data_IF_181360217765
#
_entry.id   IF_181360217765
#
_cell.length_a   1.000
_cell.length_b   1.000
_cell.length_c   1.000
_cell.angle_alpha   90.00
_cell.angle_beta   90.00
_cell.angle_gamma   90.00
#
_symmetry.space_group_name_H-M   'P 1'
#
loop_
_entity.id
_entity.type
_entity.pdbx_description
1 polymer ?
#
# COMPACT_ATOMS: atom_id res chain seq x y z
N UNK A 1 14.96 -15.08 1.87
CA UNK A 1 14.27 -14.64 0.43
C UNK A 1 13.09 -14.37 0.74
N UNK A 2 11.93 -14.68 1.36
CA UNK A 2 10.82 -14.21 1.28
C UNK A 2 10.71 -12.83 2.13
N UNK A 3 11.68 -12.62 2.96
CA UNK A 3 11.60 -11.07 3.98
C UNK A 3 11.51 -9.96 2.66
N UNK A 4 12.68 -10.43 1.55
CA UNK A 4 12.62 -9.32 0.75
C UNK A 4 11.72 -9.00 0.34
N UNK A 5 10.79 -10.17 -0.39
CA UNK A 5 10.07 -10.23 -1.18
C UNK A 5 8.18 -9.80 -0.32
N UNK A 6 8.34 -9.85 0.65
CA UNK A 6 7.31 -9.33 1.06
C UNK A 6 7.69 -7.93 1.55
N UNK A 7 8.77 -7.34 1.85
CA UNK A 7 8.92 -6.18 1.70
C UNK A 7 8.62 -5.26 0.64
N UNK A 8 8.97 -5.71 -0.61
CA UNK A 8 8.61 -5.34 -1.90
C UNK A 8 6.78 -5.17 -2.00
N UNK A 9 5.94 -6.02 -1.73
CA UNK A 9 5.11 -6.35 -1.99
C UNK A 9 4.52 -5.59 -0.86
N UNK A 10 4.98 -5.44 0.04
CA UNK A 10 4.10 -4.38 0.97
C UNK A 10 4.03 -2.86 0.74
N UNK A 11 5.35 -2.24 -0.14
CA UNK A 11 5.67 -1.44 -0.81
C UNK A 11 4.78 -1.33 -2.07
N UNK A 12 4.72 -2.38 -2.71
CA UNK A 12 3.78 -2.23 -3.68
C UNK A 12 2.63 -2.13 -3.49
N UNK A 13 1.92 -2.74 -3.01
CA UNK A 13 0.30 -3.13 -2.51
C UNK A 13 -0.02 -1.80 -1.69
N UNK A 14 1.16 -0.88 -0.92
CA UNK A 14 0.73 -0.40 -0.30
C UNK A 14 0.55 1.01 -1.13
N UNK A 15 1.46 1.22 -1.94
CA UNK A 15 1.92 2.40 -3.01
C UNK A 15 0.02 2.75 -3.71
N UNK A 16 -0.24 1.32 -4.20
CA UNK A 16 -1.49 1.17 -5.08
C UNK A 16 -2.17 1.66 -4.53
N UNK A 17 -2.16 0.94 -3.00
CA UNK A 17 -3.66 1.33 -2.40
C UNK A 17 -4.21 3.11 -1.60
N UNK A 18 -2.84 3.19 -2.17
CA UNK A 18 -3.06 4.66 -1.59
C UNK A 18 -3.37 5.91 -2.74
N UNK A 19 -2.97 4.88 -3.72
CA UNK A 19 -3.07 6.05 -5.36
C UNK A 19 -4.40 5.71 -5.69
N UNK A 20 -5.00 4.46 -4.87
CA UNK A 20 -6.44 4.49 -5.19
C UNK A 20 -7.63 5.12 -4.42
N UNK A 21 -6.90 5.58 -3.31
CA UNK A 21 -7.57 6.15 -2.27
C UNK A 21 -7.14 7.47 -2.38
N UNK A 22 -6.09 8.39 -3.05
CA UNK A 22 -6.15 9.56 -3.55
C UNK A 22 -7.25 9.48 -4.74
N UNK A 23 -7.44 8.70 -5.58
CA UNK A 23 -7.92 8.44 -6.87
C UNK A 23 -7.31 9.04 -8.09
N UNK A 24 -5.97 8.30 -8.18
CA UNK A 24 -5.23 8.39 -9.13
C UNK A 24 -5.75 6.69 -9.99
N UNK A 25 -5.98 6.18 -8.82
CA UNK A 25 -6.54 4.52 -9.53
C UNK A 25 -7.72 4.34 -9.40
N UNK A 26 -8.27 3.74 -10.54
CA UNK A 26 -9.74 2.84 -10.78
C UNK A 26 -9.81 1.65 -9.99
N UNK A 27 -10.22 1.22 -8.70
CA UNK A 27 -10.69 -0.27 -8.27
C UNK A 27 -11.41 -1.12 -9.19
N UNK A 28 -12.13 -0.09 -10.26
CA UNK A 28 -13.86 -1.49 -10.20
C UNK A 28 -13.90 -0.90 -12.05
N UNK A 29 -14.14 -1.57 -12.65
CA UNK A 29 -14.93 -1.37 -14.23
C UNK A 29 -15.68 0.35 -13.88
N UNK A 30 -16.29 -0.27 -13.14
CA UNK A 30 -17.54 0.88 -12.41
C UNK A 30 -17.32 2.60 -11.94
N UNK A 31 -16.83 3.40 -12.29
CA UNK A 31 -16.40 4.57 -11.39
C UNK A 31 -17.35 5.00 -10.49
N UNK A 32 -18.85 4.71 -10.30
CA UNK A 32 -19.57 4.69 -8.97
C UNK A 32 -19.43 3.59 -8.05
N UNK A 33 -18.83 2.37 -8.08
CA UNK A 33 -18.37 1.63 -7.29
C UNK A 33 -17.27 1.80 -6.55
N UNK A 34 -16.37 2.78 -7.59
CA UNK A 34 -15.07 2.90 -6.76
C UNK A 34 -14.58 4.51 -6.14
N UNK A 35 -16.08 5.18 -6.55
CA UNK A 35 -16.19 6.55 -5.42
C UNK A 35 -16.90 5.78 -4.18
N UNK A 36 -17.70 5.05 -4.11
CA UNK A 36 -18.44 4.57 -2.97
C UNK A 36 -17.40 3.51 -2.23
N UNK A 37 -16.52 3.06 -2.68
CA UNK A 37 -15.61 2.64 -1.65
C UNK A 37 -14.59 3.52 -1.17
N UNK A 38 -14.33 4.85 -2.06
CA UNK A 38 -13.46 5.69 -1.58
C UNK A 38 -13.77 7.33 -0.66
N UNK A 39 -15.50 6.98 -0.90
CA UNK A 39 -15.98 7.41 0.27
C UNK A 39 -16.06 6.62 1.85
N UNK A 40 -16.36 5.24 1.71
CA UNK A 40 -15.96 4.54 2.90
C UNK A 40 -14.91 4.32 3.70
N UNK A 41 -14.01 3.94 2.53
CA UNK A 41 -12.49 3.35 3.04
C UNK A 41 -11.18 4.80 2.83
N UNK A 42 -11.26 5.44 1.39
CA UNK A 42 -10.13 6.18 1.56
C UNK A 42 -9.83 6.75 2.11
N UNK A 43 -10.00 7.27 3.02
CA UNK A 43 -9.41 8.18 4.20
C UNK A 43 -8.93 7.02 5.57
N UNK A 44 -9.34 5.71 5.76
CA UNK A 44 -8.72 4.69 6.43
C UNK A 44 -7.53 4.43 5.35
N UNK A 45 -7.45 3.92 4.09
CA UNK A 45 -6.70 3.62 3.54
C UNK A 45 -5.15 4.80 3.35
N UNK A 46 -5.69 6.25 2.85
CA UNK A 46 -4.49 7.39 2.99
C UNK A 46 -4.06 7.03 4.15
N UNK A 47 -4.53 6.73 5.33
CA UNK A 47 -3.78 6.62 6.69
C UNK A 47 -2.52 5.27 6.83
N UNK A 48 -3.52 4.21 6.61
CA UNK A 48 -2.91 2.50 6.57
C UNK A 48 -1.92 2.69 5.54
N UNK A 49 -2.17 2.75 4.36
CA UNK A 49 -1.03 2.53 3.18
C UNK A 49 0.24 3.37 3.45
N UNK A 50 0.37 4.73 3.64
CA UNK A 50 2.10 5.03 4.43
C UNK A 50 2.76 3.90 5.03
N UNK A 51 1.86 3.51 6.31
CA UNK A 51 2.07 2.33 7.43
C UNK A 51 2.71 1.01 6.89
N UNK A 52 2.07 0.64 6.07
CA UNK A 52 2.49 -0.43 5.14
C UNK A 52 3.39 -0.31 4.14
N UNK A 53 3.95 1.10 3.94
CA UNK A 53 4.53 1.43 2.93
C UNK A 53 5.94 1.60 3.98
N UNK A 54 5.93 2.54 5.28
CA UNK A 54 7.29 2.62 5.99
C UNK A 54 7.59 1.15 6.98
N UNK A 55 7.02 0.14 6.41
CA UNK A 55 6.94 -1.17 7.14
C UNK A 55 7.64 -1.88 6.24
N UNK A 56 7.77 -2.03 4.84
CA UNK A 56 8.10 -2.78 4.21
C UNK A 56 9.48 -2.46 3.36
N UNK A 57 9.68 -1.03 3.97
CA UNK A 57 10.77 -0.23 3.80
C UNK A 57 11.50 -0.51 5.11
N UNK A 58 10.70 -0.44 6.15
CA UNK A 58 11.28 -0.98 7.38
C UNK A 58 12.36 -2.58 7.02
N UNK A 59 11.21 -3.72 6.44
CA UNK A 59 11.99 -4.94 6.28
C UNK A 59 13.04 -4.97 5.77
N UNK A 60 13.46 -4.31 4.40
CA UNK A 60 14.08 -4.47 3.10
C UNK A 60 15.31 -3.69 4.23
N UNK A 61 14.98 -2.51 4.66
CA UNK A 61 16.55 -2.10 5.26
C UNK A 61 17.13 -3.08 6.14
N UNK A 62 16.25 -3.86 7.05
CA UNK A 62 16.86 -4.65 8.24
C UNK A 62 17.43 -5.95 7.46
N UNK A 63 16.42 -6.32 6.36
CA UNK A 63 17.21 -7.03 5.28
C UNK A 63 18.70 -6.76 4.66
N UNK A 64 18.59 -5.75 3.97
CA UNK A 64 19.97 -5.26 3.56
C UNK A 64 21.44 -4.72 4.51
N UNK A 65 20.90 -4.30 6.07
CA UNK A 65 21.58 -3.55 6.92
C UNK A 65 22.39 -4.96 7.78
N UNK A 66 21.76 -6.45 7.36
CA UNK A 66 22.22 -7.49 7.97
C UNK A 66 21.89 -7.58 9.65
N UNK A 67 20.30 -7.25 10.06
CA UNK A 67 20.49 -6.55 11.12
C UNK A 67 19.50 -7.68 11.48
N UNK A 68 19.99 -8.95 12.05
CA UNK A 68 19.60 -10.15 12.61
C UNK A 68 19.12 -9.77 13.76
#
# INVERSE_FOLDING_TARGET
MYEVMDGLISIAGGSYAYLAAVGKIQISKSEEKTEKWRAKYGMLVKILAPILIAFGVFRLSRSFLGIA
#
